data_IF_459693646921
#
_entry.id   IF_459693646921
#
_cell.length_a   1.000
_cell.length_b   1.000
_cell.length_c   1.000
_cell.angle_alpha   90.00
_cell.angle_beta   90.00
_cell.angle_gamma   90.00
#
_symmetry.space_group_name_H-M   'P 1'
#
loop_
_entity.id
_entity.type
_entity.pdbx_description
1 polymer ?
#
# COMPACT_ATOMS: atom_id res chain seq x y z
N UNK A 1 -5.19 1.12 17.86
CA UNK A 1 -6.36 0.65 16.79
C UNK A 1 -4.98 0.90 15.31
N UNK A 2 -4.46 -0.54 14.34
CA UNK A 2 -4.69 0.17 12.85
C UNK A 2 -5.43 0.77 12.40
N UNK A 3 -5.38 1.77 11.39
CA UNK A 3 -6.35 3.09 10.73
C UNK A 3 -6.31 1.69 9.78
N UNK A 4 -7.76 2.48 8.93
CA UNK A 4 -8.11 1.70 8.02
C UNK A 4 -7.24 1.20 7.04
N UNK A 5 -6.61 2.49 6.41
CA UNK A 5 -5.54 2.50 5.52
C UNK A 5 -4.43 1.23 5.93
N UNK A 6 -3.86 0.76 7.10
CA UNK A 6 -2.84 0.25 6.96
C UNK A 6 -3.42 -1.31 7.15
N UNK A 7 -4.85 -1.26 7.68
CA UNK A 7 -5.53 -2.89 7.51
C UNK A 7 -5.55 -3.20 5.51
N UNK A 8 -5.70 -1.80 5.00
CA UNK A 8 -6.32 -2.50 3.60
C UNK A 8 -4.67 -2.71 2.92
N UNK A 9 -3.70 -1.90 3.51
CA UNK A 9 -1.97 -2.55 2.93
C UNK A 9 -2.09 -3.60 3.43
N UNK A 10 -2.46 -4.16 4.50
CA UNK A 10 -1.54 -5.65 4.58
C UNK A 10 -2.80 -7.05 3.81
N UNK A 11 -3.79 -6.30 3.86
CA UNK A 11 -4.87 -7.27 2.66
C UNK A 11 -3.94 -7.24 1.65
N UNK A 12 -3.75 -5.75 1.08
CA UNK A 12 -3.46 -6.52 -0.83
C UNK A 12 -1.86 -6.54 -0.06
N UNK A 13 -0.92 -6.35 0.69
CA UNK A 13 0.52 -7.53 0.67
C UNK A 13 0.11 -9.09 0.64
N UNK A 14 -0.96 -9.70 1.15
CA UNK A 14 -1.50 -11.04 1.19
C UNK A 14 -1.73 -11.32 -0.05
N UNK A 15 -2.86 -10.48 -0.50
CA UNK A 15 -3.64 -10.48 -2.05
C UNK A 15 -2.45 -10.77 -2.98
N UNK A 16 -1.47 -9.83 -2.95
CA UNK A 16 -0.14 -9.80 -3.99
C UNK A 16 0.61 -10.98 -3.74
N UNK A 17 1.06 -11.56 -2.49
CA UNK A 17 1.44 -12.91 -2.37
C UNK A 17 0.90 -14.45 -2.99
N UNK A 18 -0.32 -14.19 -2.65
CA UNK A 18 -1.37 -15.41 -3.17
C UNK A 18 -1.27 -15.12 -4.59
N UNK A 19 -1.29 -13.50 -5.37
CA UNK A 19 -1.80 -13.81 -6.97
C UNK A 19 -0.16 -14.12 -7.42
N UNK A 20 0.91 -13.68 -6.54
CA UNK A 20 2.77 -14.39 -7.45
C UNK A 20 2.27 -15.21 -7.17
N UNK A 21 2.34 -16.23 -6.38
CA UNK A 21 2.22 -17.95 -5.64
C UNK A 21 1.60 -18.59 -7.77
N UNK A 22 0.35 -17.97 -7.61
CA UNK A 22 -0.57 -18.65 -8.81
C UNK A 22 -0.31 -18.20 -10.12
N UNK A 23 0.29 -16.98 -10.00
CA UNK A 23 0.05 -16.41 -11.64
C UNK A 23 1.40 -16.13 -11.84
N UNK A 24 2.76 -15.97 -11.09
CA UNK A 24 3.66 -15.22 -11.45
C UNK A 24 3.89 -13.79 -11.58
N UNK A 25 4.81 -13.19 -10.99
CA UNK A 25 5.50 -11.91 -10.84
C UNK A 25 4.94 -10.92 -12.23
N UNK A 26 5.42 -10.99 -13.03
CA UNK A 26 4.83 -10.53 -14.59
C UNK A 26 3.45 -10.58 -15.47
N UNK A 27 2.30 -11.08 -14.36
CA UNK A 27 1.24 -11.59 -14.59
C UNK A 27 0.38 -10.68 -14.68
N UNK A 28 -0.03 -10.07 -15.36
CA UNK A 28 -1.62 -8.79 -15.49
C UNK A 28 -2.08 -8.44 -14.33
N UNK A 29 -2.38 -9.85 -13.70
CA UNK A 29 -3.21 -9.82 -12.17
C UNK A 29 -1.88 -9.35 -11.19
N UNK A 30 -0.71 -9.83 -11.05
CA UNK A 30 0.23 -8.85 -10.05
C UNK A 30 0.50 -7.87 -10.48
N UNK A 31 0.99 -7.40 -11.93
CA UNK A 31 1.24 -6.24 -12.16
C UNK A 31 0.26 -4.89 -11.29
N UNK A 32 -0.89 -5.29 -11.89
CA UNK A 32 -2.47 -4.50 -11.29
C UNK A 32 -2.31 -4.57 -9.64
N UNK A 33 -2.12 -5.50 -9.31
CA UNK A 33 -2.11 -5.96 -7.48
C UNK A 33 -1.02 -4.82 -6.91
N UNK A 34 -0.04 -5.13 -7.72
CA UNK A 34 1.07 -4.25 -7.53
C UNK A 34 0.96 -2.80 -6.99
N UNK A 35 -0.04 -2.50 -8.60
CA UNK A 35 0.07 -0.63 -8.52
C UNK A 35 -1.38 -0.43 -7.90
N UNK A 36 -2.19 -1.01 -7.16
CA UNK A 36 -3.14 -0.84 -6.20
C UNK A 36 -2.67 -1.02 -5.03
N UNK A 37 -1.74 -2.04 -4.61
CA UNK A 37 -0.75 -2.00 -3.28
C UNK A 37 0.38 -0.34 -3.24
N UNK A 38 0.55 0.08 -4.41
CA UNK A 38 1.59 1.65 -4.43
C UNK A 38 0.70 2.61 -4.22
N UNK A 39 -0.48 2.57 -4.79
CA UNK A 39 -1.45 3.77 -4.43
C UNK A 39 -1.67 3.75 -3.13
N UNK A 40 -2.21 2.38 -2.21
CA UNK A 40 -2.56 2.76 -1.07
C UNK A 40 -0.98 3.27 0.01
N UNK A 41 0.18 2.91 -0.54
CA UNK A 41 1.57 2.82 0.28
C UNK A 41 1.76 4.77 0.06
N UNK A 42 1.41 5.41 -1.40
CA UNK A 42 1.73 6.34 -1.44
C UNK A 42 0.60 7.33 -0.59
N UNK A 43 -0.56 6.93 -0.24
CA UNK A 43 -1.31 7.74 0.11
C UNK A 43 -1.08 7.80 2.24
N UNK A 44 -0.81 6.66 2.57
CA UNK A 44 0.22 6.13 3.48
C UNK A 44 0.92 7.26 3.79
N UNK A 45 2.15 7.55 3.28
CA UNK A 45 3.27 7.94 3.18
C UNK A 45 2.85 9.83 3.09
N UNK A 46 1.73 10.28 2.18
CA UNK A 46 1.24 11.43 2.50
C UNK A 46 0.41 11.46 3.56
N UNK A 47 -0.02 10.92 4.27
CA UNK A 47 -0.51 11.13 5.73
C UNK A 47 0.45 10.86 6.35
N UNK A 48 1.38 10.79 6.54
CA UNK A 48 2.37 10.49 7.50
C UNK A 48 3.66 12.00 7.33
N UNK A 49 3.64 12.46 6.25
CA UNK A 49 4.31 13.43 5.70
C UNK A 49 3.33 14.48 5.90
N UNK A 50 1.87 14.79 6.26
CA UNK A 50 1.46 16.00 6.52
C UNK A 50 1.50 15.90 7.96
N UNK A 51 1.55 15.14 8.60
CA UNK A 51 1.46 15.00 10.03
C UNK A 51 2.66 15.55 10.40
N UNK A 52 3.67 15.03 9.68
CA UNK A 52 5.38 15.87 10.08
C UNK A 52 5.78 16.79 9.20
N UNK A 53 4.76 17.78 8.33
CA UNK A 53 4.84 19.24 8.40
C UNK A 53 4.34 20.17 9.27
N UNK A 54 3.32 19.40 9.64
CA UNK A 54 3.21 20.36 11.29
C UNK A 54 3.66 20.73 12.20
N UNK A 55 4.71 19.89 12.25
CA UNK A 55 5.92 20.04 13.67
C UNK A 55 6.96 20.81 13.47
N UNK A 56 7.28 21.48 12.21
CA UNK A 56 8.45 22.48 12.06
C UNK A 56 8.22 23.86 11.80
N UNK A 57 6.85 24.03 12.02
CA UNK A 57 6.17 25.05 11.40
C UNK A 57 6.06 26.15 13.25
N UNK A 58 7.83 26.71 13.61
CA UNK A 58 7.43 27.82 13.96
C UNK A 58 8.49 28.57 13.84
#
# INVERSE_FOLDING_TARGET
>A
MPSNLTNQIEHKRKEMSEIIEKHGLSSTKAIRCSQDLDKLLNKYNESKLHSSKNMFLF
#
